data_IF_558799386268
#
_entry.id   IF_558799386268
#
_cell.length_a   1.000
_cell.length_b   1.000
_cell.length_c   1.000
_cell.angle_alpha   90.00
_cell.angle_beta   90.00
_cell.angle_gamma   90.00
#
_symmetry.space_group_name_H-M   'P 1'
#
loop_
_entity.id
_entity.type
_entity.pdbx_description
1 polymer ?
#
# COMPACT_ATOMS: atom_id res chain seq x y z
N UNK A 1 -12.04 -14.31 -28.15
CA UNK A 1 -11.06 -14.68 -27.27
C UNK A 1 -9.51 -13.80 -27.77
N UNK A 2 -9.73 -12.73 -26.48
CA UNK A 2 -8.31 -12.12 -26.72
C UNK A 2 -7.03 -13.20 -25.89
N UNK A 3 -6.06 -13.42 -26.77
CA UNK A 3 -4.90 -14.49 -26.01
C UNK A 3 -4.44 -13.53 -26.06
N UNK A 4 -3.89 -13.53 -24.38
CA UNK A 4 -2.80 -12.38 -24.11
C UNK A 4 -1.06 -12.90 -24.48
N UNK A 5 -0.47 -12.21 -24.09
CA UNK A 5 0.95 -12.83 -24.81
C UNK A 5 2.12 -12.63 -23.58
N UNK A 6 2.65 -13.75 -23.02
CA UNK A 6 3.51 -13.88 -21.42
C UNK A 6 4.59 -12.95 -21.33
N UNK A 7 5.30 -12.56 -20.50
CA UNK A 7 7.08 -11.84 -20.53
C UNK A 7 7.73 -12.37 -21.27
N UNK A 8 8.18 -14.05 -20.96
CA UNK A 8 8.69 -14.65 -22.22
C UNK A 8 8.58 -14.92 -23.26
N UNK A 9 7.43 -15.37 -23.86
CA UNK A 9 6.96 -15.21 -25.53
C UNK A 9 7.13 -13.76 -26.09
N UNK A 10 6.65 -12.91 -25.71
CA UNK A 10 6.87 -11.46 -25.96
C UNK A 10 8.42 -11.02 -26.46
N UNK A 11 9.71 -11.34 -25.11
CA UNK A 11 10.91 -11.29 -25.13
C UNK A 11 11.35 -11.66 -26.81
N UNK A 12 11.10 -13.48 -26.64
CA UNK A 12 11.03 -13.79 -27.89
C UNK A 12 10.76 -13.37 -29.45
N UNK A 13 9.22 -12.51 -29.12
CA UNK A 13 8.91 -11.68 -30.18
C UNK A 13 10.07 -10.78 -30.77
N UNK A 14 9.86 -9.63 -29.58
CA UNK A 14 10.92 -8.99 -29.91
C UNK A 14 12.84 -9.19 -30.40
N UNK A 15 13.20 -10.33 -29.52
CA UNK A 15 14.21 -10.64 -29.69
C UNK A 15 14.01 -10.94 -31.73
N UNK A 16 13.23 -11.93 -31.99
CA UNK A 16 12.94 -12.22 -33.36
C UNK A 16 12.21 -11.05 -34.36
N UNK A 17 12.93 -9.79 -34.01
CA UNK A 17 12.25 -8.48 -34.52
C UNK A 17 10.65 -8.48 -35.02
N UNK A 18 9.74 -9.20 -34.45
CA UNK A 18 8.60 -9.79 -34.84
C UNK A 18 7.69 -7.91 -33.79
N UNK A 19 8.40 -7.73 -33.20
CA UNK A 19 7.33 -6.42 -32.23
C UNK A 19 7.68 -5.38 -33.17
N UNK A 20 6.87 -4.63 -33.74
CA UNK A 20 6.66 -3.37 -34.38
C UNK A 20 6.45 -2.36 -33.17
N UNK A 21 5.74 -2.21 -32.08
CA UNK A 21 5.37 -1.24 -31.40
C UNK A 21 4.11 -1.70 -30.41
N UNK A 22 4.69 -0.54 -29.38
CA UNK A 22 3.81 -0.92 -27.64
C UNK A 22 2.77 0.21 -28.14
N UNK A 23 1.72 0.32 -27.24
CA UNK A 23 0.83 1.35 -26.84
C UNK A 23 0.59 0.93 -25.19
N UNK A 24 0.20 1.89 -24.62
CA UNK A 24 0.14 1.91 -23.33
C UNK A 24 -1.41 2.41 -23.09
N UNK A 25 -2.74 1.35 -22.24
CA UNK A 25 -3.90 1.37 -22.09
C UNK A 25 -4.09 2.27 -20.65
N UNK A 26 -4.67 3.02 -20.46
CA UNK A 26 -5.54 3.26 -18.91
C UNK A 26 -6.61 2.68 -19.34
N UNK A 27 -6.75 2.10 -17.68
CA UNK A 27 -8.01 1.58 -17.83
C UNK A 27 -8.43 1.47 -16.35
N UNK A 28 -9.50 1.80 -15.91
CA UNK A 28 -10.09 1.52 -14.41
C UNK A 28 -9.18 0.62 -13.73
N UNK A 29 -8.53 1.40 -12.38
CA UNK A 29 -7.33 0.38 -11.53
C UNK A 29 -5.94 0.28 -12.21
N UNK A 30 -5.41 0.85 -13.64
CA UNK A 30 -4.41 1.36 -13.66
C UNK A 30 -4.11 0.91 -15.22
N UNK A 31 -3.02 0.75 -15.37
CA UNK A 31 -2.12 0.77 -16.90
C UNK A 31 -2.03 -0.65 -17.01
N UNK A 32 -2.75 -1.30 -19.12
CA UNK A 32 -2.21 -1.95 -19.44
C UNK A 32 -1.68 -1.80 -20.75
N UNK A 33 -0.57 -2.80 -21.28
CA UNK A 33 0.14 -3.08 -22.38
C UNK A 33 -0.63 -3.64 -23.52
N UNK A 34 -0.51 -2.84 -24.92
CA UNK A 34 -0.72 -3.55 -26.40
C UNK A 34 0.43 -3.92 -26.95
N UNK A 35 0.95 -4.79 -27.41
CA UNK A 35 2.12 -5.07 -28.15
C UNK A 35 1.56 -5.13 -29.66
N UNK A 36 2.09 -4.33 -30.88
CA UNK A 36 1.70 -4.78 -32.29
C UNK A 36 2.63 -5.93 -33.00
N UNK A 37 2.46 -6.63 -32.72
CA UNK A 37 2.79 -7.95 -33.64
C UNK A 37 2.63 -8.27 -34.92
N UNK A 38 3.44 -7.73 -35.41
CA UNK A 38 3.09 -7.52 -37.43
C UNK A 38 2.03 -6.87 -37.40
N UNK A 39 0.70 -7.69 -37.40
CA UNK A 39 -0.38 -6.74 -38.14
C UNK A 39 -1.74 -7.12 -37.13
N UNK A 40 -1.23 -8.09 -35.85
CA UNK A 40 -1.83 -8.04 -34.56
C UNK A 40 -1.19 -7.39 -33.38
N UNK A 41 -2.92 -6.99 -32.44
CA UNK A 41 -2.75 -6.45 -31.40
C UNK A 41 -2.79 -7.31 -30.38
N UNK A 42 -1.92 -7.70 -29.41
CA UNK A 42 -2.32 -8.46 -28.34
C UNK A 42 -2.04 -8.22 -27.20
N UNK A 43 -2.73 -8.44 -26.16
CA UNK A 43 -2.15 -7.52 -24.23
C UNK A 43 -1.35 -8.52 -23.95
N UNK A 44 -0.21 -7.56 -23.63
CA UNK A 44 1.03 -8.57 -22.39
C UNK A 44 0.43 -8.89 -20.76
N UNK A 45 0.08 -9.90 -20.99
CA UNK A 45 -0.89 -11.04 -19.85
C UNK A 45 0.11 -11.07 -19.15
N UNK A 46 -0.46 -12.20 -17.88
CA UNK A 46 0.68 -12.61 -16.39
C UNK A 46 0.76 -14.22 -17.31
N UNK A 47 1.75 -14.74 -16.52
CA UNK A 47 2.37 -16.21 -17.25
C UNK A 47 1.29 -17.11 -16.66
N UNK A 48 0.15 -17.11 -16.00
CA UNK A 48 -0.42 -18.19 -15.90
C UNK A 48 -1.82 -18.12 -15.38
N UNK A 49 -2.18 -17.06 -16.61
CA UNK A 49 -3.79 -16.45 -16.22
C UNK A 49 -4.03 -15.59 -17.66
N UNK A 50 -4.56 -15.92 -18.91
CA UNK A 50 -5.06 -15.30 -19.89
C UNK A 50 -5.42 -13.84 -19.54
N UNK A 51 -5.52 -13.66 -18.44
CA UNK A 51 -5.82 -11.75 -18.06
C UNK A 51 -4.21 -10.77 -18.77
N UNK A 52 -5.25 -9.78 -18.82
CA UNK A 52 -3.89 -8.77 -19.27
C UNK A 52 -3.61 -8.49 -18.10
N UNK A 53 -2.20 -8.22 -18.23
CA UNK A 53 -1.37 -7.78 -16.73
C UNK A 53 -1.45 -5.79 -16.42
N UNK A 54 -1.68 -5.39 -15.56
CA UNK A 54 -2.11 -4.60 -15.14
C UNK A 54 -1.29 -4.16 -13.65
N UNK A 55 -0.76 -2.34 -14.13
CA UNK A 55 0.24 -1.76 -13.59
C UNK A 55 -0.68 -0.39 -12.74
N UNK A 56 -0.46 0.02 -11.07
CA UNK A 56 -1.12 1.02 -10.77
C UNK A 56 -0.55 1.80 -10.78
N UNK A 57 0.74 2.33 -11.58
CA UNK A 57 1.29 3.78 -12.08
C UNK A 57 2.24 3.66 -13.39
N UNK A 58 1.41 4.24 -14.32
CA UNK A 58 2.08 4.60 -15.58
C UNK A 58 3.99 4.58 -15.50
N UNK A 59 4.52 4.88 -14.30
CA UNK A 59 5.71 4.79 -14.58
C UNK A 59 6.20 3.65 -13.95
N UNK A 60 6.11 2.55 -13.19
CA UNK A 60 6.34 1.01 -13.52
C UNK A 60 5.81 0.33 -14.22
N UNK A 61 4.98 1.04 -15.26
CA UNK A 61 4.45 0.07 -16.56
C UNK A 61 5.35 0.69 -17.45
N UNK A 62 6.02 1.51 -18.02
CA UNK A 62 7.28 2.33 -18.81
C UNK A 62 8.55 1.64 -18.22
N UNK A 63 9.00 1.27 -16.95
CA UNK A 63 9.94 0.73 -16.26
C UNK A 63 9.65 -0.60 -17.11
N UNK A 64 8.91 -1.42 -16.66
CA UNK A 64 8.75 -3.13 -16.98
C UNK A 64 8.78 -3.22 -18.57
N UNK A 65 8.45 -2.32 -19.79
CA UNK A 65 9.02 -2.28 -20.90
C UNK A 65 9.68 -2.22 -21.22
N UNK A 66 10.75 -1.07 -20.21
CA UNK A 66 12.27 -1.09 -20.80
C UNK A 66 13.29 -1.92 -20.42
N UNK A 67 12.96 -2.43 -18.88
CA UNK A 67 13.58 -3.14 -18.25
C UNK A 67 13.57 -4.87 -19.10
N UNK A 68 12.21 -5.06 -18.99
CA UNK A 68 12.48 -6.14 -19.37
C UNK A 68 11.80 -6.88 -20.68
N UNK A 69 11.49 -5.75 -21.35
CA UNK A 69 11.33 -6.23 -22.71
C UNK A 69 12.06 -5.66 -23.16
N UNK A 70 13.01 -4.51 -23.05
CA UNK A 70 14.06 -3.88 -23.93
C UNK A 70 12.99 -2.70 -25.04
N UNK A 71 11.84 -2.90 -24.47
CA UNK A 71 11.02 -1.88 -25.70
C UNK A 71 11.08 -0.42 -25.18
N UNK A 72 11.76 0.48 -26.14
CA UNK A 72 12.03 1.75 -25.73
C UNK A 72 11.09 3.21 -26.09
N UNK A 73 10.54 2.70 -27.39
CA UNK A 73 9.85 3.15 -28.32
C UNK A 73 8.26 3.04 -28.00
N UNK A 74 7.16 3.67 -27.41
CA UNK A 74 5.98 3.40 -27.49
C UNK A 74 5.15 4.18 -28.12
N UNK A 75 4.23 4.18 -28.45
CA UNK A 75 3.64 4.39 -30.03
C UNK A 75 2.36 5.32 -29.65
N UNK A 76 1.98 5.29 -28.24
CA UNK A 76 1.28 6.04 -27.59
C UNK A 76 0.43 5.42 -26.41
N UNK A 77 -0.14 6.81 -26.02
CA UNK A 77 -0.44 6.53 -24.56
C UNK A 77 -2.14 6.61 -24.70
N UNK A 78 -2.60 5.79 -24.05
CA UNK A 78 -4.54 6.20 -24.15
C UNK A 78 -5.01 6.46 -22.80
N UNK A 79 -5.17 7.10 -22.60
CA UNK A 79 -5.27 7.77 -21.03
C UNK A 79 -7.32 7.85 -21.01
N UNK A 80 -7.62 7.81 -21.98
CA UNK A 80 -9.52 7.76 -21.81
C UNK A 80 -10.41 7.41 -20.81
N UNK A 81 -10.28 6.45 -20.63
CA UNK A 81 -10.74 5.41 -19.48
C UNK A 81 -9.42 4.70 -18.19
N UNK A 82 -9.03 5.85 -17.81
CA UNK A 82 -7.98 5.51 -16.54
C UNK A 82 -8.86 6.54 -15.36
N UNK A 83 -9.02 5.78 -14.85
CA UNK A 83 -9.16 6.20 -13.48
C UNK A 83 -8.56 5.48 -12.13
N UNK A 84 -8.27 6.18 -11.29
CA UNK A 84 -7.56 5.61 -10.10
C UNK A 84 -8.35 4.79 -9.28
N UNK A 85 -9.39 5.31 -9.51
CA UNK A 85 -10.96 4.93 -8.48
C UNK A 85 -11.05 2.98 -7.93
N UNK A 86 -10.62 2.82 -9.06
CA UNK A 86 -10.89 1.39 -8.71
C UNK A 86 -9.71 0.22 -8.78
N UNK A 87 -8.51 0.40 -8.20
CA UNK A 87 -8.27 -0.42 -7.28
C UNK A 87 -8.16 0.16 -5.51
N UNK A 88 -8.83 -0.78 -4.78
CA UNK A 88 -8.72 -0.88 -3.92
C UNK A 88 -7.75 -1.76 -3.46
N UNK A 89 -5.99 -0.94 -3.88
CA UNK A 89 -5.14 -1.21 -2.99
C UNK A 89 -4.87 -0.50 -2.11
N UNK A 90 -5.40 -0.85 -0.93
CA UNK A 90 -5.14 -0.31 0.31
C UNK A 90 -3.83 0.04 0.06
N UNK A 91 -3.77 1.50 -0.02
CA UNK A 91 -2.78 2.47 -0.18
C UNK A 91 -1.93 2.53 1.44
N UNK A 92 -0.72 2.33 1.35
CA UNK A 92 -0.03 1.99 2.57
C UNK A 92 0.42 3.34 3.18
N UNK A 93 -0.83 3.98 3.51
CA UNK A 93 -0.59 5.11 4.65
C UNK A 93 -0.42 4.60 6.00
N UNK A 94 -1.24 3.12 5.57
CA UNK A 94 -1.67 2.88 6.88
C UNK A 94 -0.06 2.05 7.47
N UNK A 95 1.23 1.74 6.95
CA UNK A 95 2.09 1.39 7.15
C UNK A 95 3.05 2.23 7.89
N UNK A 96 2.86 3.54 7.99
CA UNK A 96 3.69 4.59 8.73
C UNK A 96 2.77 5.15 9.55
N UNK A 97 1.22 4.94 9.73
CA UNK A 97 0.08 5.09 10.75
C UNK A 97 0.55 3.54 11.59
N UNK A 98 1.11 2.43 11.20
CA UNK A 98 1.02 1.14 11.96
C UNK A 98 2.40 1.69 12.66
N UNK A 99 3.46 1.75 12.41
CA UNK A 99 4.50 2.29 12.46
C UNK A 99 4.31 3.10 14.18
N UNK A 100 3.70 4.20 13.45
CA UNK A 100 3.67 5.28 14.78
C UNK A 100 3.07 4.58 15.61
N UNK A 101 1.75 3.90 15.47
CA UNK A 101 0.60 3.00 16.35
C UNK A 101 1.96 2.11 17.62
N UNK A 102 2.69 1.43 16.67
CA UNK A 102 3.29 0.74 17.34
C UNK A 102 4.39 1.48 18.45
N UNK A 103 5.05 2.54 17.84
CA UNK A 103 5.84 3.49 18.49
C UNK A 103 5.38 3.79 19.64
N UNK A 104 4.04 4.02 19.58
CA UNK A 104 3.35 4.55 21.00
C UNK A 104 2.90 3.85 21.65
N UNK A 105 2.54 2.61 21.59
CA UNK A 105 2.48 1.20 22.47
C UNK A 105 3.20 0.96 22.85
N UNK A 106 4.84 0.89 22.43
CA UNK A 106 6.02 0.73 22.93
C UNK A 106 6.80 1.77 23.79
N UNK A 107 5.81 3.06 23.55
CA UNK A 107 6.54 4.01 24.53
C UNK A 107 5.84 4.16 25.87
N UNK A 108 4.48 3.63 25.72
CA UNK A 108 3.41 3.60 26.87
C UNK A 108 3.54 2.20 27.13
N UNK A 109 4.06 1.08 27.09
CA UNK A 109 4.49 0.17 27.83
C UNK A 109 5.74 0.30 28.66
N UNK A 110 6.73 1.12 28.23
CA UNK A 110 7.62 1.21 28.63
C UNK A 110 7.39 2.45 30.22
N UNK A 111 6.68 2.84 30.17
CA UNK A 111 5.87 4.16 31.08
C UNK A 111 5.31 3.73 31.59
N UNK A 112 4.40 3.10 31.24
CA UNK A 112 3.39 1.90 32.32
C UNK A 112 4.77 0.93 33.06
N UNK A 113 5.51 0.37 32.39
CA UNK A 113 6.33 -0.81 33.65
C UNK A 113 7.32 -0.14 34.52
N UNK A 114 7.50 1.57 33.92
CA UNK A 114 8.25 2.57 34.95
C UNK A 114 7.44 2.82 36.57
N UNK A 115 6.15 3.32 35.76
CA UNK A 115 5.30 4.01 37.04
C UNK A 115 4.84 2.57 38.04
N UNK A 116 4.54 1.31 37.45
CA UNK A 116 4.63 0.02 38.20
C UNK A 116 5.91 0.01 38.78
N UNK A 117 6.96 -0.08 38.56
CA UNK A 117 7.92 -0.76 39.30
C UNK A 117 8.19 0.55 40.41
N UNK A 118 8.17 1.57 40.22
CA UNK A 118 8.13 2.78 40.96
C UNK A 118 7.25 2.84 42.21
N UNK A 119 5.90 2.42 41.68
CA UNK A 119 5.38 1.93 42.70
C UNK A 119 5.24 0.81 43.88
N UNK A 120 6.26 -0.41 43.15
CA UNK A 120 6.59 -1.55 43.79
C UNK A 120 7.91 -1.67 44.86
N UNK A 121 8.86 -0.40 44.12
CA UNK A 121 9.73 0.09 45.36
C UNK A 121 9.19 1.29 46.32
N UNK A 122 8.15 1.63 46.14
CA UNK A 122 7.71 2.58 47.07
C UNK A 122 7.52 2.54 48.39
N UNK A 123 8.59 2.38 49.28
CA UNK A 123 8.65 2.44 51.14
C UNK A 123 7.40 2.83 51.45
N UNK A 124 6.29 3.54 50.82
CA UNK A 124 5.02 4.43 51.88
C UNK A 124 4.01 3.20 51.85
N UNK A 125 3.30 2.75 52.93
CA UNK A 125 2.43 1.90 53.53
C UNK A 125 1.24 2.29 52.16
N UNK A 126 0.76 0.94 51.76
CA UNK A 126 -0.45 0.68 50.36
C UNK A 126 -1.62 1.47 51.48
N UNK A 127 -2.07 2.35 50.64
CA UNK A 127 -3.29 2.85 50.70
C UNK A 127 -4.78 1.93 50.31
N UNK A 128 -5.78 1.79 51.43
CA UNK A 128 -7.09 0.46 51.00
C UNK A 128 -7.61 1.34 50.35
N UNK A 129 -8.08 0.16 49.54
CA UNK A 129 -9.25 0.42 48.31
C UNK A 129 -10.22 1.15 49.04
N UNK A 130 -10.64 1.12 50.12
CA UNK A 130 -12.12 2.45 50.68
C UNK A 130 -10.95 3.78 50.70
N UNK A 131 -9.98 4.20 50.98
CA UNK A 131 -9.26 5.03 51.39
C UNK A 131 -8.70 5.97 49.87
N UNK A 132 -8.57 5.05 48.65
CA UNK A 132 -7.98 5.03 47.41
C UNK A 132 -9.67 5.79 46.94
N UNK A 133 -10.63 5.16 47.06
CA UNK A 133 -11.58 5.76 46.13
C UNK A 133 -12.55 7.11 47.19
N UNK A 134 -12.03 7.07 47.79
CA UNK A 134 -12.60 8.30 48.45
C UNK A 134 -11.54 9.30 48.69
N UNK A 135 -10.62 9.38 47.96
CA UNK A 135 -9.65 10.41 47.57
C UNK A 135 -10.20 10.56 46.58
N UNK A 136 -10.02 9.57 45.46
CA UNK A 136 -10.58 10.29 44.15
C UNK A 136 -12.14 10.70 43.83
N UNK A 137 -12.47 10.07 44.66
CA UNK A 137 -14.34 11.03 44.45
C UNK A 137 -14.20 12.55 44.99
N UNK A 138 -13.30 12.87 45.77
CA UNK A 138 -12.98 13.95 46.94
C UNK A 138 -12.44 14.82 45.63
N UNK A 139 -11.23 14.11 44.66
CA UNK A 139 -10.88 14.70 43.68
C UNK A 139 -11.49 15.15 42.40
N UNK A 140 -12.35 14.39 42.03
CA UNK A 140 -13.04 14.35 41.22
C UNK A 140 -13.94 15.47 40.95
N UNK A 141 -14.79 15.31 42.48
CA UNK A 141 -16.01 16.59 43.11
C UNK A 141 -15.15 17.97 42.60
N UNK A 142 -13.72 18.59 43.20
CA UNK A 142 -13.05 18.99 43.00
C UNK A 142 -13.16 20.04 41.83
N UNK A 143 -13.18 18.92 40.47
CA UNK A 143 -12.51 19.39 39.09
C UNK A 143 -14.04 19.57 38.63
N UNK A 144 -14.96 19.21 38.93
CA UNK A 144 -16.46 19.24 38.75
C UNK A 144 -17.05 20.88 38.98
N UNK A 145 -16.16 21.33 40.66
CA UNK A 145 -16.45 22.39 41.19
C UNK A 145 -15.66 23.69 40.30
N UNK A 146 -14.63 23.68 39.66
CA UNK A 146 -13.35 24.09 39.22
C UNK A 146 -14.00 24.42 37.62
N UNK A 147 -14.50 23.27 37.02
CA UNK A 147 -15.23 23.55 35.54
C UNK A 147 -16.69 24.39 35.46
N UNK A 148 -17.51 24.68 36.62
CA UNK A 148 -18.56 25.84 36.46
C UNK A 148 -18.09 27.37 36.73
#
# INVERSE_FOLDING_TARGET
MHKTIDTPNARRVMEAGGLRGAAVIGQPGGWSVMLKIGVQETPLGTQRTDKPRTWSSLDTCIQYLREELGIVRIDGIDASNYSAASGHRPRRPDAAAQMRRAHEAAAHDAWFRAQVQASVDDPRPSVSDDQARAAFASRKAALKLAAR
#
